data_IF_960520647548
#
_entry.id   IF_960520647548
#
_cell.length_a   1.000
_cell.length_b   1.000
_cell.length_c   1.000
_cell.angle_alpha   90.00
_cell.angle_beta   90.00
_cell.angle_gamma   90.00
#
_symmetry.space_group_name_H-M   'P 1'
#
loop_
_entity.id
_entity.type
_entity.pdbx_description
1 polymer ?
#
# COMPACT_ATOMS: atom_id res chain seq x y z
N UNK A 1 -0.17 0.05 -9.79
CA UNK A 1 0.66 -1.03 -10.13
C UNK A 1 -0.52 -2.50 -9.67
N UNK A 2 0.67 -3.53 -9.53
CA UNK A 2 0.16 -4.73 -8.75
C UNK A 2 1.22 -5.49 -8.26
N UNK A 3 1.35 -6.23 -6.92
CA UNK A 3 1.85 -6.44 -6.41
C UNK A 3 1.18 -7.83 -5.80
N UNK A 4 2.13 -9.07 -5.79
CA UNK A 4 1.29 -10.34 -5.63
C UNK A 4 2.15 -10.41 -4.05
N UNK A 5 3.36 -10.82 -4.00
CA UNK A 5 4.04 -10.92 -2.79
C UNK A 5 4.60 -9.27 -2.41
N UNK A 6 4.29 -9.14 -0.82
CA UNK A 6 4.48 -8.14 0.09
C UNK A 6 5.61 -8.11 0.16
N UNK A 7 6.55 -9.17 0.41
CA UNK A 7 8.10 -9.59 0.83
C UNK A 7 8.63 -9.28 -0.07
N UNK A 8 8.96 -9.09 -0.87
CA UNK A 8 9.31 -8.45 -2.29
C UNK A 8 9.41 -7.30 -2.44
N UNK A 9 8.41 -6.48 -1.72
CA UNK A 9 8.61 -4.67 -1.51
C UNK A 9 8.87 -4.59 -0.66
N UNK A 10 9.36 -5.21 0.60
CA UNK A 10 9.11 -4.62 1.75
C UNK A 10 10.44 -3.65 2.09
N UNK A 11 11.37 -4.36 1.19
CA UNK A 11 13.10 -4.07 1.21
C UNK A 11 13.66 -2.69 0.53
N UNK A 12 12.38 -2.31 -0.19
CA UNK A 12 12.56 -0.59 -0.74
C UNK A 12 11.71 0.55 -0.08
N UNK A 13 11.41 -0.03 1.04
CA UNK A 13 10.41 0.81 2.12
C UNK A 13 10.92 1.24 3.03
N UNK A 14 12.44 1.33 2.91
CA UNK A 14 13.55 1.96 3.78
C UNK A 14 13.25 4.04 3.92
N UNK A 15 12.87 3.99 5.04
CA UNK A 15 12.65 5.94 5.39
C UNK A 15 13.33 6.63 5.49
N UNK A 16 13.03 7.37 4.60
CA UNK A 16 13.88 8.38 5.12
C UNK A 16 13.22 9.31 6.65
N UNK A 17 13.69 8.97 7.43
CA UNK A 17 13.15 10.02 8.95
C UNK A 17 13.62 11.65 8.61
N UNK A 18 12.12 12.26 8.56
CA UNK A 18 12.29 13.47 9.12
C UNK A 18 11.54 13.57 10.58
N UNK A 19 11.90 14.44 11.37
CA UNK A 19 11.67 14.15 12.51
C UNK A 19 9.96 14.42 12.93
N UNK A 20 8.95 14.67 12.02
CA UNK A 20 7.87 14.61 11.58
C UNK A 20 7.31 13.28 11.23
N UNK A 21 7.60 12.49 10.92
CA UNK A 21 7.16 10.99 10.27
C UNK A 21 6.30 10.43 11.35
N UNK A 22 5.44 10.71 11.11
CA UNK A 22 4.26 9.46 11.85
C UNK A 22 4.37 7.73 11.90
N UNK A 23 5.30 6.91 10.76
CA UNK A 23 4.77 5.76 10.16
C UNK A 23 5.46 6.00 8.41
N UNK A 24 6.41 6.07 8.11
CA UNK A 24 6.83 6.34 6.65
C UNK A 24 6.67 4.84 5.75
N UNK A 25 7.07 4.15 4.71
CA UNK A 25 6.36 3.46 3.77
C UNK A 25 6.62 1.99 4.74
N UNK A 26 7.95 1.90 5.16
CA UNK A 26 7.83 0.27 6.30
C UNK A 26 6.13 0.00 6.96
N UNK A 27 5.68 1.13 7.55
CA UNK A 27 4.35 0.84 8.92
C UNK A 27 2.95 0.63 7.92
N UNK A 28 3.41 1.08 6.49
CA UNK A 28 1.99 0.95 5.40
C UNK A 28 1.86 -0.53 5.12
N UNK A 29 3.69 -0.85 4.34
CA UNK A 29 3.39 -2.32 4.18
C UNK A 29 3.07 -3.42 5.16
N UNK A 30 3.49 -3.35 6.62
CA UNK A 30 3.26 -4.17 7.70
C UNK A 30 2.15 -4.08 7.59
N UNK A 31 1.36 -3.66 7.88
CA UNK A 31 -0.02 -3.34 7.44
C UNK A 31 -0.69 -4.03 6.53
N UNK A 32 -0.07 -4.04 5.20
CA UNK A 32 -0.71 -4.77 3.77
C UNK A 32 -0.17 -5.87 4.50
N UNK A 33 1.15 -6.79 4.70
CA UNK A 33 1.13 -7.59 4.99
C UNK A 33 0.10 -8.50 5.72
N UNK A 34 -0.14 -7.84 6.96
CA UNK A 34 -1.39 -8.23 8.16
C UNK A 34 -2.58 -8.66 7.21
N UNK A 35 -2.90 -7.92 6.39
CA UNK A 35 -4.18 -7.78 5.67
C UNK A 35 -4.22 -8.86 4.76
N UNK A 36 -3.04 -8.95 3.85
CA UNK A 36 -3.19 -10.00 3.01
C UNK A 36 -3.28 -11.33 3.11
N UNK A 37 -2.70 -11.30 4.38
CA UNK A 37 -2.32 -12.75 4.92
C UNK A 37 -3.45 -13.03 5.73
N UNK A 38 -3.99 -12.46 6.32
CA UNK A 38 -5.62 -12.34 6.47
C UNK A 38 -6.95 -12.95 5.29
N UNK A 39 -6.30 -12.59 4.04
CA UNK A 39 -7.39 -13.02 2.52
C UNK A 39 -7.76 -11.59 2.62
N UNK A 40 -7.44 -10.30 2.93
CA UNK A 40 -7.81 -9.39 2.45
C UNK A 40 -7.23 -8.79 1.48
N UNK A 41 -7.72 -8.12 0.13
CA UNK A 41 -6.96 -7.45 -0.68
C UNK A 41 -6.85 -6.14 -0.04
N UNK A 42 -5.68 -5.34 -0.66
CA UNK A 42 -4.88 -4.04 0.24
C UNK A 42 -4.57 -2.79 -1.17
N UNK A 43 -4.87 -2.44 -0.74
CA UNK A 43 -4.60 -1.07 -2.04
C UNK A 43 -3.94 0.18 -1.18
N UNK A 44 -2.42 0.43 -1.15
CA UNK A 44 -1.94 1.71 -0.79
C UNK A 44 -2.16 2.96 -1.87
N UNK A 45 -2.59 3.97 -1.96
CA UNK A 45 -2.57 5.09 -2.74
C UNK A 45 -2.33 6.49 -1.96
N UNK A 46 -2.53 7.60 -2.31
CA UNK A 46 -2.10 9.19 -2.13
C UNK A 46 -3.78 9.49 -1.69
N UNK A 47 -3.70 9.95 -0.66
CA UNK A 47 -4.83 11.00 0.49
C UNK A 47 -4.84 12.01 -0.62
N UNK A 48 -4.63 12.99 -1.04
CA UNK A 48 -4.13 14.04 -1.42
C UNK A 48 -4.73 14.02 -3.08
N UNK A 49 -5.19 12.82 -3.84
CA UNK A 49 -6.26 12.88 -4.80
C UNK A 49 -7.83 12.21 -4.27
N UNK A 50 -8.53 12.47 -3.64
CA UNK A 50 -10.13 12.10 -3.35
C UNK A 50 -11.00 11.68 -4.51
N UNK A 51 -10.72 12.21 -5.67
CA UNK A 51 -11.35 11.60 -6.95
C UNK A 51 -10.90 10.48 -7.51
N UNK A 52 -9.71 10.01 -7.06
CA UNK A 52 -9.15 8.94 -7.02
C UNK A 52 -9.77 7.50 -6.58
N UNK A 53 -11.00 7.72 -5.40
CA UNK A 53 -11.09 7.11 -4.74
C UNK A 53 -12.42 6.07 -5.50
N UNK A 54 -12.75 6.53 -6.46
CA UNK A 54 -13.98 6.00 -7.16
C UNK A 54 -13.15 4.85 -8.34
N UNK A 55 -12.10 5.47 -8.69
CA UNK A 55 -12.06 4.36 -9.88
C UNK A 55 -10.86 3.40 -9.28
N UNK A 56 -10.21 3.57 -7.65
CA UNK A 56 -9.82 2.54 -7.50
C UNK A 56 -10.86 1.28 -7.04
N UNK A 57 -11.79 1.90 -6.29
CA UNK A 57 -13.22 1.36 -6.42
C UNK A 57 -13.26 0.22 -7.43
N UNK A 58 -13.16 0.29 -8.61
CA UNK A 58 -13.79 -0.13 -9.29
C UNK A 58 -12.48 -0.98 -10.41
N UNK A 59 -11.29 -0.97 -9.66
CA UNK A 59 -10.17 -1.58 -9.88
C UNK A 59 -9.32 -1.38 -11.10
N UNK A 60 -9.47 0.50 -11.11
CA UNK A 60 -8.71 0.81 -11.79
C UNK A 60 -8.08 2.23 -10.97
N UNK A 61 -7.50 3.80 -11.22
CA UNK A 61 -6.91 4.35 -10.23
C UNK A 61 -5.24 4.74 -10.44
N UNK A 62 -5.16 5.55 -9.50
CA UNK A 62 -3.29 5.70 -9.24
C UNK A 62 -2.84 4.79 -7.49
N UNK A 63 -2.54 3.48 -7.45
CA UNK A 63 -2.21 3.52 -6.28
C UNK A 63 -1.52 1.88 -7.19
N UNK A 64 -1.05 1.35 -5.86
CA UNK A 64 -0.53 0.27 -5.37
C UNK A 64 -1.52 -0.69 -5.00
N UNK A 65 -1.75 -1.92 -5.67
CA UNK A 65 -3.01 -3.45 -5.22
C UNK A 65 -2.00 -4.75 -4.87
N UNK A 66 -2.30 -4.84 -3.70
CA UNK A 66 -1.86 -5.83 -3.33
C UNK A 66 -3.16 -7.18 -3.26
N UNK A 67 -2.86 -8.10 -3.90
CA UNK A 67 -3.76 -9.34 -4.13
C UNK A 67 -3.42 -10.04 -3.01
N UNK A 68 -4.85 -10.53 -2.81
CA UNK A 68 -4.46 -12.00 -2.19
C UNK A 68 -4.51 -13.27 -3.34
N UNK A 69 -3.28 -14.56 -2.27
CA UNK A 69 -2.30 -15.38 -3.96
C UNK A 69 -3.07 -16.27 -3.01
#
# INVERSE_FOLDING_TARGET
>A
EQVKDVESVIDFARDEKGELSVGGMASKLLAVQTSVSAGIETIIASGLRPDNLGDLIKGGGIGTRFTVS
#
